data_IF_965956285562
#
_entry.id   IF_965956285562
#
_cell.length_a   1.000
_cell.length_b   1.000
_cell.length_c   1.000
_cell.angle_alpha   90.00
_cell.angle_beta   90.00
_cell.angle_gamma   90.00
#
_symmetry.space_group_name_H-M   'P 1'
#
loop_
_entity.id
_entity.type
_entity.pdbx_description
1 polymer ?
#
# COMPACT_ATOMS: atom_id res chain seq x y z
N UNK A 1 12.41 -7.71 11.46
CA UNK A 1 11.70 -6.80 11.70
C UNK A 1 11.99 -6.58 9.72
N UNK A 2 10.54 -6.82 9.35
CA UNK A 2 10.07 -6.71 7.86
C UNK A 2 9.98 -5.49 7.21
N UNK A 3 10.02 -5.27 6.35
CA UNK A 3 10.04 -4.09 5.17
C UNK A 3 8.70 -2.98 6.11
N UNK A 4 8.07 -3.84 6.33
CA UNK A 4 6.24 -3.47 6.90
C UNK A 4 6.65 -2.60 8.19
N UNK A 5 7.25 -3.14 9.37
CA UNK A 5 7.90 -2.54 10.60
C UNK A 5 9.01 -1.95 10.24
N UNK A 6 9.39 -1.91 9.92
CA UNK A 6 10.49 -0.47 9.52
C UNK A 6 9.94 0.99 9.11
N UNK A 7 8.45 0.30 7.84
CA UNK A 7 7.86 1.88 7.58
C UNK A 7 6.71 2.13 8.50
N UNK A 8 6.28 1.64 9.21
CA UNK A 8 5.54 1.66 10.87
C UNK A 8 6.46 2.43 11.36
N UNK A 9 7.38 2.21 12.10
CA UNK A 9 8.58 2.40 12.73
C UNK A 9 9.13 3.86 12.39
N UNK A 10 9.15 4.02 11.26
CA UNK A 10 9.91 5.53 10.06
C UNK A 10 8.95 6.47 10.62
N UNK A 11 7.50 6.32 10.34
CA UNK A 11 6.36 6.82 10.44
C UNK A 11 6.13 7.43 11.63
N UNK A 12 5.93 6.30 13.09
CA UNK A 12 6.24 6.50 14.04
C UNK A 12 7.71 7.92 14.33
N UNK A 13 8.81 7.42 14.54
CA UNK A 13 9.66 8.44 14.50
C UNK A 13 9.77 9.72 13.71
N UNK A 14 9.05 10.00 12.51
CA UNK A 14 8.97 11.29 11.93
C UNK A 14 7.78 12.22 12.43
N UNK A 15 6.40 10.95 12.44
CA UNK A 15 5.35 12.60 13.13
C UNK A 15 5.86 12.48 14.49
N UNK A 16 6.35 11.49 15.42
CA UNK A 16 6.63 11.88 17.17
C UNK A 16 4.87 11.48 17.68
N UNK A 17 4.61 10.67 16.93
CA UNK A 17 3.30 10.21 17.00
C UNK A 17 3.07 8.49 17.42
N UNK A 18 2.56 7.35 17.42
CA UNK A 18 1.77 6.09 17.93
C UNK A 18 0.48 6.13 17.32
N UNK A 19 0.30 4.78 16.93
CA UNK A 19 -0.66 4.41 16.37
C UNK A 19 -0.49 4.49 14.97
N UNK A 20 0.75 3.98 14.20
CA UNK A 20 1.07 3.70 12.92
C UNK A 20 0.63 2.61 12.31
N UNK A 21 0.41 3.26 11.23
CA UNK A 21 0.10 2.23 9.90
C UNK A 21 1.28 1.71 9.09
N UNK A 22 1.91 1.32 8.88
CA UNK A 22 2.89 1.51 7.63
C UNK A 22 2.65 0.50 6.55
N UNK A 23 1.92 1.15 5.14
CA UNK A 23 1.96 0.07 3.77
C UNK A 23 2.60 0.44 3.07
N UNK A 24 3.55 -0.26 2.62
CA UNK A 24 4.56 -0.25 1.62
C UNK A 24 3.81 -1.35 0.16
N UNK A 25 3.67 -0.41 -0.54
CA UNK A 25 3.49 -0.80 -2.10
C UNK A 25 4.24 -0.68 -3.12
N UNK A 26 5.45 -1.71 -3.13
CA UNK A 26 6.43 -1.91 -3.93
C UNK A 26 6.18 -3.47 -4.68
N UNK A 27 7.24 -4.36 -4.85
CA UNK A 27 7.40 -5.47 -5.73
C UNK A 27 6.28 -6.27 -5.15
N UNK A 28 6.03 -6.32 -3.43
CA UNK A 28 4.66 -7.06 -3.30
C UNK A 28 4.61 -5.65 -2.12
N UNK A 29 3.14 -6.45 -1.48
CA UNK A 29 3.07 -5.34 -0.20
C UNK A 29 3.61 -6.10 0.59
N UNK A 30 4.41 -4.48 1.91
CA UNK A 30 4.01 -5.07 3.46
C UNK A 30 3.67 -4.27 4.24
N UNK A 31 3.02 -4.72 5.44
CA UNK A 31 2.45 -3.83 6.38
C UNK A 31 2.96 -3.72 7.53
N UNK A 32 3.20 -2.69 8.11
CA UNK A 32 3.84 -3.15 9.96
C UNK A 32 2.58 -2.11 10.73
N UNK A 33 2.82 -2.21 12.11
CA UNK A 33 2.38 -1.40 13.08
C UNK A 33 2.66 -1.53 14.06
N UNK A 34 2.82 0.22 14.66
CA UNK A 34 3.31 0.59 15.86
C UNK A 34 2.14 1.12 16.97
N UNK A 35 1.67 0.53 17.75
CA UNK A 35 0.75 0.96 18.50
C UNK A 35 0.62 1.78 19.31
N UNK A 36 -0.30 2.23 20.07
CA UNK A 36 -0.61 3.70 20.34
C UNK A 36 0.25 3.81 21.62
N UNK A 37 1.04 2.98 22.57
CA UNK A 37 2.10 3.07 23.44
C UNK A 37 3.47 2.96 22.35
N UNK A 38 3.74 3.08 21.66
CA UNK A 38 4.80 3.16 20.56
C UNK A 38 5.59 1.59 20.33
N UNK A 39 4.97 -0.06 20.70
CA UNK A 39 5.64 -0.62 19.99
C UNK A 39 5.22 -1.35 19.22
N UNK A 40 6.62 -1.78 18.49
CA UNK A 40 5.70 -2.73 17.53
C UNK A 40 5.06 -3.95 17.51
N UNK A 41 4.06 -4.14 16.94
CA UNK A 41 2.89 -5.06 17.40
C UNK A 41 3.61 -6.19 17.03
N UNK A 42 3.87 -7.14 17.91
CA UNK A 42 4.02 -8.49 18.18
C UNK A 42 2.88 -9.33 17.52
N UNK A 43 1.83 -9.34 16.53
CA UNK A 43 1.42 -9.56 15.80
C UNK A 43 1.79 -10.54 14.50
N UNK A 44 1.44 -11.53 14.06
CA UNK A 44 1.84 -11.57 12.28
C UNK A 44 1.39 -10.46 11.91
N UNK A 45 1.70 -10.03 11.24
CA UNK A 45 1.49 -8.71 10.26
C UNK A 45 1.50 -9.30 8.57
N UNK A 46 0.84 -10.08 8.49
CA UNK A 46 1.02 -10.77 7.11
C UNK A 46 -0.56 -10.24 6.38
N UNK A 47 -0.75 -8.83 6.48
CA UNK A 47 -1.78 -8.41 5.92
C UNK A 47 -1.86 -8.27 4.16
N UNK A 48 -0.55 -8.50 3.56
CA UNK A 48 -0.72 -8.91 2.31
C UNK A 48 -1.13 -10.25 1.76
N UNK A 49 -2.12 -11.25 2.76
CA UNK A 49 -2.64 -12.22 2.50
C UNK A 49 -4.03 -12.06 3.70
N UNK A 50 -4.18 -10.87 3.67
CA UNK A 50 -5.70 -10.82 3.97
C UNK A 50 -6.89 -10.44 3.28
N UNK A 51 -7.58 -11.16 3.25
CA UNK A 51 -8.51 -10.89 1.96
C UNK A 51 -8.89 -9.49 1.52
N UNK A 52 -9.20 -9.19 0.39
CA UNK A 52 -9.19 -7.71 -0.12
C UNK A 52 -10.39 -7.64 -1.73
N UNK A 53 -10.92 -8.83 -1.95
CA UNK A 53 -11.47 -9.17 -2.95
C UNK A 53 -12.13 -10.35 -3.15
N UNK A 54 -13.41 -10.19 -3.18
CA UNK A 54 -14.81 -11.69 -2.39
C UNK A 54 -15.04 -11.92 -3.97
N UNK A 55 -14.71 -11.12 -5.17
CA UNK A 55 -15.28 -11.52 -6.41
C UNK A 55 -14.73 -12.96 -6.72
N UNK A 56 -16.13 -13.39 -7.67
CA UNK A 56 -15.75 -14.86 -7.65
C UNK A 56 -14.31 -15.12 -9.20
N UNK A 57 -13.72 -13.62 -9.60
CA UNK A 57 -12.67 -13.82 -10.56
C UNK A 57 -11.76 -13.47 -10.04
N UNK A 58 -11.65 -13.14 -8.61
CA UNK A 58 -10.58 -12.86 -8.09
C UNK A 58 -9.28 -12.44 -8.35
N UNK A 59 -8.43 -12.13 -8.00
CA UNK A 59 -6.78 -12.36 -8.24
C UNK A 59 -5.74 -13.50 -7.47
N UNK A 60 -5.97 -14.95 -8.27
CA UNK A 60 -4.84 -15.44 -6.99
C UNK A 60 -3.70 -15.28 -7.12
N UNK A 61 -3.11 -15.15 -5.81
CA UNK A 61 -1.74 -15.52 -5.41
C UNK A 61 -0.94 -16.93 -6.15
N UNK A 62 0.14 -16.79 -6.73
CA UNK A 62 0.41 -18.13 -7.46
C UNK A 62 2.02 -18.40 -6.51
N UNK A 63 1.62 -17.99 -5.48
CA UNK A 63 2.70 -18.64 -4.42
C UNK A 63 1.85 -18.90 -3.07
N UNK A 64 1.02 -18.32 -2.77
CA UNK A 64 0.21 -19.06 -1.28
C UNK A 64 -0.61 -19.92 -2.06
N UNK A 65 -1.74 -19.65 -3.12
CA UNK A 65 -2.49 -19.96 -3.47
C UNK A 65 -3.92 -19.14 -2.74
N UNK A 66 -3.87 -18.18 -2.06
CA UNK A 66 -4.71 -17.26 -1.87
C UNK A 66 -5.67 -16.63 -2.94
N UNK A 67 -6.54 -16.25 -2.83
CA UNK A 67 -7.68 -16.23 -3.65
C UNK A 67 -7.98 -14.72 -2.69
N UNK A 68 -7.71 -13.39 -3.67
CA UNK A 68 -8.47 -11.98 -3.37
C UNK A 68 -7.31 -11.20 -2.62
N UNK A 69 -6.32 -11.78 -2.29
CA UNK A 69 -5.07 -11.74 -1.31
C UNK A 69 -4.60 -10.52 -1.28
N UNK A 70 -4.32 -9.07 -0.49
CA UNK A 70 -4.04 -8.24 -0.24
C UNK A 70 -2.51 -7.56 -1.40
N UNK A 71 -1.82 -8.85 -1.64
CA UNK A 71 -0.24 -8.58 -2.50
C UNK A 71 -1.08 -8.37 -3.73
N UNK A 72 -2.22 -9.20 -4.42
CA UNK A 72 -2.48 -8.76 -5.61
C UNK A 72 -2.83 -8.03 -5.38
N UNK A 73 -3.38 -6.71 -5.24
CA UNK A 73 -3.98 -5.46 -5.52
C UNK A 73 -3.31 -4.37 -4.74
N UNK A 74 -2.40 -4.48 -3.60
CA UNK A 74 -1.71 -3.16 -3.01
C UNK A 74 0.21 -3.54 -3.36
N UNK A 75 0.25 -3.84 -4.91
CA UNK A 75 1.55 -4.16 -5.21
C UNK A 75 1.70 -3.75 -6.64
N UNK A 76 3.08 -3.69 -7.17
CA UNK A 76 3.07 -3.71 -8.62
C UNK A 76 2.33 -4.85 -9.11
N UNK A 77 1.89 -5.67 -8.68
CA UNK A 77 1.06 -7.16 -9.58
C UNK A 77 0.02 -6.59 -9.99
N UNK A 78 -0.80 -5.49 -8.65
CA UNK A 78 -2.04 -5.29 -8.72
C UNK A 78 -2.19 -4.65 -10.48
N UNK A 79 -1.47 -3.57 -10.31
CA UNK A 79 -1.54 -2.63 -11.36
C UNK A 79 -1.02 -3.03 -12.87
N UNK A 80 -0.49 -4.02 -12.68
CA UNK A 80 -0.06 -5.32 -14.16
C UNK A 80 -0.62 -6.08 -14.03
N UNK A 81 -1.66 -6.88 -13.49
CA UNK A 81 -3.20 -7.42 -13.93
C UNK A 81 -4.23 -6.82 -14.18
N UNK A 82 -4.38 -5.54 -13.38
CA UNK A 82 -5.70 -4.83 -13.90
C UNK A 82 -5.58 -4.02 -15.19
N UNK A 83 -4.32 -3.78 -15.56
CA UNK A 83 -4.05 -2.91 -16.81
C UNK A 83 -4.56 -3.93 -17.83
N UNK A 84 -4.34 -4.67 -18.03
CA UNK A 84 -5.65 -5.57 -19.65
C UNK A 84 -6.86 -5.73 -19.07
N UNK A 85 -7.32 -5.50 -17.98
CA UNK A 85 -8.91 -5.75 -17.98
C UNK A 85 -8.92 -3.47 -18.36
N UNK A 86 -8.56 -3.10 -18.01
CA UNK A 86 -9.02 -1.55 -18.61
C UNK A 86 -8.20 -1.44 -19.92
N UNK A 87 -8.00 -2.84 -20.42
CA UNK A 87 -7.87 -2.45 -22.46
C UNK A 87 -6.24 -1.79 -22.54
N UNK A 88 -4.95 -2.01 -21.46
CA UNK A 88 -4.00 -1.55 -21.60
C UNK A 88 -3.26 -2.94 -22.03
N UNK A 89 -2.52 -2.89 -23.40
CA UNK A 89 -1.23 -4.15 -23.35
C UNK A 89 -0.21 -3.82 -22.78
N UNK A 90 0.16 -4.31 -22.38
CA UNK A 90 1.75 -3.93 -21.64
C UNK A 90 3.19 -5.15 -22.40
N UNK A 91 4.06 -4.47 -22.99
CA UNK A 91 5.23 -4.86 -23.24
C UNK A 91 6.37 -5.09 -22.82
N UNK A 92 6.42 -4.56 -21.94
CA UNK A 92 7.35 -4.76 -20.60
C UNK A 92 7.61 -6.14 -20.59
N UNK A 93 9.31 -6.19 -20.27
CA UNK A 93 9.80 -7.47 -20.34
C UNK A 93 9.42 -7.66 -18.71
N UNK A 94 10.39 -7.24 -17.46
CA UNK A 94 10.19 -7.31 -16.46
C UNK A 94 8.45 -6.14 -15.56
N UNK A 95 8.24 -7.27 -14.70
CA UNK A 95 7.32 -6.14 -14.16
C UNK A 95 7.42 -4.86 -13.63
N UNK A 96 8.97 -4.46 -13.19
CA UNK A 96 9.09 -2.98 -13.07
C UNK A 96 9.22 -2.48 -14.52
N UNK A 97 9.04 -3.22 -15.47
CA UNK A 97 9.05 -2.02 -16.55
C UNK A 97 7.20 -1.87 -17.20
N UNK A 98 6.57 -2.72 -17.29
CA UNK A 98 5.55 -2.95 -16.99
C UNK A 98 4.88 -1.98 -16.21
N UNK A 99 5.31 -2.04 -14.89
CA UNK A 99 4.44 -0.51 -13.91
C UNK A 99 4.98 0.55 -14.61
N UNK A 100 6.07 0.58 -14.86
CA UNK A 100 6.53 1.72 -15.58
C UNK A 100 5.45 2.42 -17.05
N UNK A 101 5.44 1.70 -17.65
CA UNK A 101 4.26 1.93 -18.65
C UNK A 101 2.93 2.43 -18.38
N UNK A 102 2.29 1.87 -17.30
CA UNK A 102 1.00 2.31 -16.54
C UNK A 102 1.56 3.38 -16.20
N UNK A 103 2.17 3.97 -15.39
CA UNK A 103 2.79 5.10 -14.63
C UNK A 103 2.98 6.07 -16.06
N UNK A 104 3.36 6.11 -16.88
CA UNK A 104 3.66 6.76 -18.14
C UNK A 104 2.57 7.55 -18.41
N UNK A 105 1.64 6.16 -18.62
CA UNK A 105 0.08 6.52 -19.59
C UNK A 105 -0.41 7.20 -18.12
N UNK A 106 -0.80 7.21 -17.11
CA UNK A 106 -0.90 7.73 -15.81
C UNK A 106 -0.74 9.18 -16.18
N UNK A 107 0.51 9.21 -16.43
CA UNK A 107 1.33 10.87 -16.16
C UNK A 107 0.65 11.72 -17.61
N UNK A 108 0.22 10.81 -18.46
CA UNK A 108 -0.08 11.37 -19.42
C UNK A 108 -1.72 12.12 -19.62
N UNK A 109 -2.22 11.70 -18.61
CA UNK A 109 -3.76 11.54 -17.86
C UNK A 109 -4.32 10.15 -18.71
N UNK A 110 -4.10 9.14 -19.08
CA UNK A 110 -4.71 8.42 -19.85
C UNK A 110 -6.06 7.92 -19.43
N UNK A 111 -7.33 8.01 -19.40
CA UNK A 111 -8.48 6.92 -18.87
C UNK A 111 -8.66 6.21 -18.39
N UNK A 112 -7.80 4.97 -18.91
CA UNK A 112 -7.44 3.73 -18.58
C UNK A 112 -6.05 3.40 -17.32
N UNK A 113 -5.09 4.20 -17.69
CA UNK A 113 -4.71 3.83 -16.02
C UNK A 113 -5.04 4.57 -15.03
N UNK A 114 -5.61 5.82 -15.49
CA UNK A 114 -6.52 5.81 -14.00
C UNK A 114 -7.53 4.87 -13.33
N UNK A 115 -8.31 4.53 -14.27
CA UNK A 115 -8.92 3.45 -13.89
C UNK A 115 -8.84 2.52 -13.21
N UNK A 116 -7.58 2.11 -13.44
CA UNK A 116 -6.26 1.00 -12.64
C UNK A 116 -6.15 1.48 -11.10
N UNK A 117 -5.83 2.79 -11.34
CA UNK A 117 -5.44 3.44 -9.66
C UNK A 117 -6.42 3.68 -9.29
N UNK A 118 -7.94 4.04 -9.56
CA UNK A 118 -9.01 4.47 -9.13
C UNK A 118 -9.31 2.88 -8.59
N UNK A 119 -9.51 1.72 -9.04
CA UNK A 119 -9.85 0.46 -8.32
C UNK A 119 -8.92 -0.24 -6.96
N UNK A 120 -7.56 -0.13 -7.62
CA UNK A 120 -6.66 -0.18 -6.20
C UNK A 120 -7.15 0.82 -5.19
N UNK A 121 -6.86 1.77 -5.32
CA UNK A 121 -7.56 3.36 -4.11
C UNK A 121 -8.98 2.76 -3.78
N UNK A 122 -10.23 2.23 -4.59
CA UNK A 122 -11.51 1.58 -4.17
C UNK A 122 -11.36 0.40 -3.38
N UNK A 123 -10.14 -0.74 -3.52
CA UNK A 123 -9.92 -1.88 -2.53
C UNK A 123 -9.16 -1.62 -1.43
N UNK A 124 -8.64 -0.30 -0.96
CA UNK A 124 -7.87 0.16 -0.28
C UNK A 124 -8.69 0.82 0.77
N UNK A 125 -9.69 1.77 0.17
CA UNK A 125 -10.62 2.44 1.57
C UNK A 125 -11.42 1.15 1.75
N UNK A 126 -12.01 0.33 1.60
CA UNK A 126 -12.69 -0.91 2.41
C UNK A 126 -11.62 -1.75 2.92
N UNK A 127 -10.44 -1.86 2.65
CA UNK A 127 -9.29 -2.72 3.45
C UNK A 127 -9.23 -2.12 4.83
N UNK A 128 -8.89 -0.66 4.25
CA UNK A 128 -8.49 0.05 5.96
C UNK A 128 -9.77 0.70 6.64
N UNK A 129 -11.02 0.70 6.54
CA UNK A 129 -11.85 0.36 7.25
C UNK A 129 -12.45 -0.97 7.89
N UNK A 130 -11.97 -2.30 7.22
CA UNK A 130 -11.57 -3.40 7.79
C UNK A 130 -10.58 -3.64 8.60
N UNK A 131 -9.26 -2.78 8.41
CA UNK A 131 -8.07 -2.99 9.08
C UNK A 131 -8.27 -1.91 10.67
N UNK A 132 -9.36 -0.64 10.41
CA UNK A 132 -9.56 -0.41 11.94
C UNK A 132 -10.95 -0.59 13.12
N UNK A 133 -11.06 -2.04 12.12
CA UNK A 133 -11.76 -2.69 13.51
C UNK A 133 -10.95 -3.46 14.91
N UNK A 134 -9.52 -3.85 13.92
CA UNK A 134 -8.29 -4.74 14.62
C UNK A 134 -7.67 -3.54 14.99
N UNK A 135 -7.22 -3.26 14.23
CA UNK A 135 -6.00 -1.85 15.10
C UNK A 135 -6.48 -0.56 15.94
N UNK A 136 -5.69 0.33 16.49
CA UNK A 136 -5.62 1.44 16.96
C UNK A 136 -5.33 2.13 16.06
N UNK A 137 -5.49 2.75 14.77
CA UNK A 137 -4.71 3.16 13.74
C UNK A 137 -5.03 4.54 13.83
N UNK A 138 -4.41 5.75 14.14
CA UNK A 138 -4.14 6.59 14.03
C UNK A 138 -3.63 7.82 12.81
N UNK A 139 -2.57 6.77 12.38
CA UNK A 139 -2.29 7.47 10.59
C UNK A 139 -1.74 6.63 10.45
N UNK A 140 -1.83 6.61 8.68
CA UNK A 140 -1.80 5.15 7.52
C UNK A 140 -0.63 6.08 6.87
N UNK A 141 0.70 5.44 6.93
CA UNK A 141 1.98 5.35 6.12
C UNK A 141 1.69 5.29 4.57
N UNK A 142 1.06 5.76 2.90
CA UNK A 142 1.32 4.94 1.95
C UNK A 142 2.87 5.24 1.34
N UNK A 143 3.55 4.31 0.76
CA UNK A 143 5.00 4.38 0.47
C UNK A 143 5.14 3.20 -0.44
N UNK A 144 6.03 3.19 -1.25
CA UNK A 144 6.58 1.95 -2.34
C UNK A 144 6.51 2.57 -3.65
N UNK A 145 6.83 1.96 -4.51
CA UNK A 145 7.08 2.28 -6.08
C UNK A 145 5.58 2.97 -6.74
N UNK A 146 4.63 1.95 -6.36
CA UNK A 146 3.36 1.52 -6.95
C UNK A 146 2.83 3.39 -7.07
N UNK A 147 3.05 3.81 -5.39
CA UNK A 147 2.78 5.37 -4.87
C UNK A 147 3.22 6.84 -5.69
N UNK A 148 4.09 5.92 -6.19
CA UNK A 148 4.55 7.12 -7.04
C UNK A 148 3.84 8.47 -8.06
N UNK A 149 4.28 9.95 -8.12
CA UNK A 149 3.83 10.41 -9.13
C UNK A 149 1.37 10.33 -9.28
N UNK A 150 1.43 10.84 -10.04
CA UNK A 150 -0.36 11.10 -10.13
C UNK A 150 -0.98 9.93 -9.65
N UNK A 151 -0.08 8.56 -9.96
CA UNK A 151 -1.15 6.97 -9.88
C UNK A 151 -1.23 7.25 -8.14
N UNK A 152 -0.52 7.03 -7.09
CA UNK A 152 -0.33 7.18 -5.83
C UNK A 152 -1.80 8.28 -5.17
N UNK A 153 -0.97 9.19 -5.91
CA UNK A 153 -2.54 10.82 -5.57
C UNK A 153 -3.91 10.19 -6.13
N UNK A 154 -3.85 9.54 -6.67
CA UNK A 154 -5.33 8.88 -7.55
C UNK A 154 -5.29 7.95 -6.36
N UNK A 155 -5.13 7.19 -5.83
CA UNK A 155 -5.09 5.90 -4.99
C UNK A 155 -5.46 6.41 -3.93
N UNK A 156 -4.63 7.61 -2.75
CA UNK A 156 -5.18 7.84 -1.73
C UNK A 156 -6.41 8.91 -1.67
N UNK A 157 -6.23 9.46 -2.95
CA UNK A 157 -7.73 10.61 -3.39
C UNK A 157 -8.88 9.46 -3.12
N UNK A 158 -9.35 8.41 -3.70
CA UNK A 158 -9.83 7.29 -3.93
C UNK A 158 -10.56 6.70 -2.79
N UNK A 159 -9.15 6.28 -1.77
CA UNK A 159 -9.76 5.50 -0.77
C UNK A 159 -9.87 6.31 0.28
N UNK A 160 -9.32 7.67 0.51
CA UNK A 160 -10.08 9.11 1.18
C UNK A 160 -11.54 9.24 0.96
N UNK A 161 -12.27 8.85 -0.17
CA UNK A 161 -13.21 9.62 -0.72
C UNK A 161 -13.99 8.27 -0.47
N UNK A 162 -13.77 6.88 -0.60
CA UNK A 162 -14.37 5.84 -0.08
C UNK A 162 -15.00 5.58 1.63
N UNK A 163 -13.68 5.86 2.21
CA UNK A 163 -13.68 5.72 3.72
C UNK A 163 -14.43 7.19 4.07
N UNK A 164 -14.65 8.38 3.48
CA UNK A 164 -15.49 9.40 4.32
C UNK A 164 -17.52 9.10 3.26
N UNK A 165 -17.75 7.81 2.45
CA UNK A 165 -18.45 7.39 2.36
C UNK A 165 -19.34 6.74 3.06
N UNK A 166 -18.03 5.18 3.27
CA UNK A 166 -18.28 4.16 3.53
C UNK A 166 -17.99 3.71 5.03
N UNK A 167 -17.23 4.94 5.35
CA UNK A 167 -16.54 4.78 7.14
C UNK A 167 -16.62 5.94 7.99
N UNK A 168 -17.35 6.73 7.97
CA UNK A 168 -17.08 8.09 8.27
C UNK A 168 -16.50 8.03 9.75
N UNK A 169 -17.10 7.03 10.79
CA UNK A 169 -16.39 7.17 12.26
C UNK A 169 -14.84 6.60 12.03
N UNK A 170 -14.45 6.41 11.12
CA UNK A 170 -13.31 6.01 10.69
C UNK A 170 -12.31 7.40 10.91
N UNK A 171 -11.34 7.61 11.56
CA UNK A 171 -11.00 9.17 11.85
C UNK A 171 -9.74 9.30 10.67
N UNK A 172 -8.88 8.34 10.56
CA UNK A 172 -7.66 8.54 9.69
C UNK A 172 -8.38 8.41 8.70
N UNK A 173 -6.93 8.87 7.35
CA UNK A 173 -7.45 8.39 5.86
C UNK A 173 -5.78 8.34 5.37
N UNK A 174 -5.53 7.75 4.25
CA UNK A 174 -3.95 7.30 3.86
C UNK A 174 -3.52 8.39 3.53
N UNK A 175 -2.32 8.43 3.82
CA UNK A 175 -1.28 10.31 3.36
C UNK A 175 -0.09 9.27 3.18
N UNK A 176 0.72 10.35 2.21
CA UNK A 176 2.19 10.16 1.89
C UNK A 176 3.15 10.41 2.96
N UNK A 177 4.45 9.88 3.72
CA UNK A 177 5.10 10.22 4.09
C UNK A 177 5.91 11.94 3.76
N UNK A 178 5.99 12.59 4.95
CA UNK A 178 6.56 13.78 4.67
C UNK A 178 8.24 13.32 4.43
N UNK A 179 9.06 14.36 4.13
CA UNK A 179 9.98 14.46 3.69
C UNK A 179 11.10 13.71 5.11
N UNK A 180 10.74 14.33 6.29
CA UNK A 180 11.02 14.11 7.44
C UNK A 180 11.25 12.66 7.91
N UNK A 181 9.95 12.05 7.61
CA UNK A 181 9.51 10.75 7.78
C UNK A 181 10.26 9.39 6.52
N UNK A 182 10.54 10.14 5.53
CA UNK A 182 11.14 9.40 4.56
C UNK A 182 12.90 9.27 4.67
N UNK A 183 13.34 10.92 5.77
CA UNK A 183 14.99 10.48 5.99
C UNK A 183 14.87 9.93 6.85
N UNK A 184 14.30 9.76 8.20
CA UNK A 184 13.94 8.82 9.19
C UNK A 184 13.69 7.36 8.73
N UNK A 185 13.13 7.35 7.90
CA UNK A 185 12.86 5.78 7.56
C UNK A 185 14.48 5.07 6.70
N UNK A 186 14.67 5.69 5.75
CA UNK A 186 15.88 5.21 5.17
C UNK A 186 17.10 5.14 6.03
N UNK A 187 17.47 6.31 7.19
CA UNK A 187 18.32 5.67 8.36
C UNK A 187 18.09 4.76 9.37
N UNK A 188 16.86 4.64 9.50
CA UNK A 188 16.56 3.24 10.32
C UNK A 188 16.51 2.10 9.22
N UNK A 189 16.09 2.32 8.29
CA UNK A 189 16.29 0.86 7.47
C UNK A 189 18.06 0.11 7.44
N UNK A 190 19.10 1.38 7.36
CA UNK A 190 20.53 1.46 6.58
C UNK A 190 20.94 0.99 8.30
N UNK A 191 20.30 1.46 9.60
CA UNK A 191 20.63 1.25 11.04
C UNK A 191 20.37 -0.53 11.57
N UNK A 192 19.23 -1.21 10.57
CA UNK A 192 18.58 -2.45 10.88
C UNK A 192 19.30 -3.47 10.49
N UNK A 193 20.27 -3.40 9.43
CA UNK A 193 21.46 -3.89 8.53
C UNK A 193 22.10 -4.29 9.56
N UNK A 194 22.38 -6.01 9.65
CA UNK A 194 23.27 -6.46 10.31
C UNK A 194 24.58 -6.03 9.94
N UNK A 195 25.72 -5.78 11.24
CA UNK A 195 27.06 -5.38 10.88
C UNK A 195 27.49 -6.65 9.97
N UNK A 196 28.28 -6.46 8.68
CA UNK A 196 29.19 -7.57 8.12
C UNK A 196 30.27 -7.92 8.41
N UNK A 197 30.23 -8.59 9.62
CA UNK A 197 31.34 -9.32 10.40
C UNK A 197 32.34 -10.12 9.35
#
# INVERSE_FOLDING_TARGET
>A
ANDGDVSALAGAMGLGENGIMGIAMGTSEAVGYVDTEGNICGWLNELAFAPVDGQPDAMEDEWSGDIGCGVKYFSQDGVIKLAPRAGIELTGASPAEKLKEVQALMAADDARAKAVYESIGVYLGHTLGLYAMFYDIRHVQMMGRVMSGKGGDIIMETASRVMDEEYPDVAFRPEAPDEKTRRVGQSAAAASLPELK
#
